data_IF_779896020643
#
_entry.id   IF_779896020643
#
_cell.length_a   1.000
_cell.length_b   1.000
_cell.length_c   1.000
_cell.angle_alpha   90.00
_cell.angle_beta   90.00
_cell.angle_gamma   90.00
#
_symmetry.space_group_name_H-M   'P 1'
#
loop_
_entity.id
_entity.type
_entity.pdbx_description
1 polymer ?
#
# COMPACT_ATOMS: atom_id res chain seq x y z
N UNK A 1 1.43 -65.09 34.64
CA UNK A 1 0.34 -65.33 35.23
C UNK A 1 -0.39 -63.73 34.93
N UNK A 2 -1.45 -63.36 34.57
CA UNK A 2 -2.73 -63.70 34.95
C UNK A 2 -3.33 -62.08 34.64
N UNK A 3 -3.72 -61.52 33.81
CA UNK A 3 -5.10 -61.30 33.13
C UNK A 3 -6.26 -61.68 34.19
N UNK A 4 -7.25 -59.83 34.01
CA UNK A 4 -8.53 -59.85 34.05
C UNK A 4 -9.06 -58.32 33.11
N UNK A 5 -10.25 -58.74 32.36
CA UNK A 5 -10.84 -58.08 31.89
C UNK A 5 -11.88 -58.36 31.30
N UNK A 6 -12.93 -58.31 31.15
CA UNK A 6 -13.63 -56.63 31.13
C UNK A 6 -15.12 -56.42 31.65
N UNK A 7 -16.30 -55.88 31.63
CA UNK A 7 -16.42 -55.41 29.90
C UNK A 7 -17.35 -53.93 30.55
N UNK A 8 -18.38 -53.25 29.88
CA UNK A 8 -19.87 -53.80 29.10
C UNK A 8 -21.03 -52.60 29.17
N UNK A 9 -20.75 -51.88 27.43
CA UNK A 9 -22.02 -51.76 26.64
C UNK A 9 -22.43 -50.10 27.01
N UNK A 10 -22.58 -48.88 26.58
CA UNK A 10 -23.42 -49.14 24.85
C UNK A 10 -24.74 -49.39 25.31
N UNK A 11 -25.80 -48.33 24.95
CA UNK A 11 -26.39 -47.09 23.62
C UNK A 11 -27.00 -46.01 23.87
N UNK A 12 -26.60 -45.16 22.37
CA UNK A 12 -27.37 -43.99 22.24
C UNK A 12 -27.13 -42.57 22.04
N UNK A 13 -26.98 -41.58 20.86
CA UNK A 13 -28.61 -42.19 20.02
C UNK A 13 -29.29 -41.36 19.21
N UNK A 14 -29.17 -40.09 18.67
CA UNK A 14 -29.64 -39.55 17.95
C UNK A 14 -29.36 -39.08 16.34
N UNK A 15 -30.25 -38.60 15.45
CA UNK A 15 -30.30 -38.51 14.22
C UNK A 15 -30.92 -36.74 13.82
N UNK A 16 -30.93 -36.69 12.67
CA UNK A 16 -31.42 -35.20 12.14
C UNK A 16 -30.64 -34.10 12.34
N UNK A 17 -30.44 -33.06 11.41
CA UNK A 17 -31.13 -33.08 10.36
C UNK A 17 -30.15 -32.06 9.28
N UNK A 18 -29.86 -33.02 7.86
CA UNK A 18 -28.77 -32.05 7.21
C UNK A 18 -29.40 -31.03 6.31
N UNK A 19 -29.19 -29.83 6.71
CA UNK A 19 -29.66 -28.39 5.28
C UNK A 19 -28.54 -28.24 4.40
N UNK A 20 -29.09 -28.73 3.42
CA UNK A 20 -28.21 -28.37 2.24
C UNK A 20 -28.02 -27.06 1.50
N UNK A 21 -27.67 -26.03 1.46
CA UNK A 21 -28.11 -24.92 0.56
C UNK A 21 -26.59 -24.75 -0.38
N UNK A 22 -27.61 -25.07 -1.71
CA UNK A 22 -27.22 -25.17 -3.12
C UNK A 22 -27.13 -24.01 -3.66
N UNK A 23 -26.58 -23.15 -3.19
CA UNK A 23 -25.87 -21.84 -4.08
C UNK A 23 -25.46 -22.41 -5.27
N UNK A 24 -26.11 -22.12 -6.55
CA UNK A 24 -25.87 -22.07 -7.84
C UNK A 24 -25.35 -20.89 -8.48
N UNK A 25 -23.64 -20.44 -8.23
CA UNK A 25 -23.28 -19.31 -9.32
C UNK A 25 -22.69 -19.85 -10.08
N UNK A 26 -22.96 -19.75 -11.15
CA UNK A 26 -22.86 -19.90 -12.79
C UNK A 26 -21.10 -19.32 -13.21
N UNK A 27 -20.10 -20.53 -13.26
CA UNK A 27 -18.71 -20.07 -14.03
C UNK A 27 -18.80 -19.26 -15.14
N UNK A 28 -18.90 -17.84 -15.46
CA UNK A 28 -18.56 -17.56 -16.69
C UNK A 28 -17.17 -17.22 -17.09
N UNK A 29 -16.34 -18.21 -18.07
CA UNK A 29 -15.86 -18.14 -18.91
C UNK A 29 -15.55 -16.97 -20.01
N UNK A 30 -14.48 -15.67 -19.59
CA UNK A 30 -14.44 -15.03 -20.81
C UNK A 30 -12.78 -15.72 -21.03
N UNK A 31 -12.67 -15.94 -22.32
CA UNK A 31 -11.04 -15.85 -23.21
C UNK A 31 -10.33 -14.72 -23.12
N UNK A 32 -9.02 -14.25 -23.11
CA UNK A 32 -8.46 -13.32 -23.65
C UNK A 32 -8.91 -13.53 -25.30
N UNK A 33 -9.19 -11.79 -25.76
CA UNK A 33 -8.56 -11.91 -27.25
C UNK A 33 -8.18 -10.20 -26.91
N UNK A 34 -6.64 -10.02 -27.66
CA UNK A 34 -5.98 -9.19 -27.62
C UNK A 34 -5.78 -8.23 -29.16
N UNK A 35 -6.47 -7.52 -29.37
CA UNK A 35 -6.26 -6.80 -30.67
C UNK A 35 -5.97 -5.34 -30.88
N UNK A 36 -4.91 -4.59 -31.97
CA UNK A 36 -4.37 -3.89 -31.67
C UNK A 36 -5.34 -2.81 -32.99
N UNK A 37 -5.84 -1.71 -32.55
CA UNK A 37 -6.46 -0.70 -33.68
C UNK A 37 -6.51 0.53 -33.69
N UNK A 38 -6.17 1.12 -34.74
CA UNK A 38 -6.10 2.81 -34.71
C UNK A 38 -7.42 3.27 -34.82
N UNK A 39 -7.01 4.93 -34.28
CA UNK A 39 -7.93 5.90 -34.40
C UNK A 39 -8.97 6.25 -35.53
N UNK A 40 -9.91 5.48 -35.95
CA UNK A 40 -10.87 5.98 -37.22
C UNK A 40 -12.41 6.85 -36.56
N UNK A 41 -12.43 7.55 -37.68
CA UNK A 41 -13.74 8.67 -37.69
C UNK A 41 -15.10 7.64 -37.57
N UNK A 42 -15.56 7.91 -36.65
CA UNK A 42 -17.44 7.60 -36.68
C UNK A 42 -18.35 8.93 -37.32
N UNK A 43 -18.89 8.06 -38.14
CA UNK A 43 -20.50 8.91 -38.99
C UNK A 43 -21.62 8.53 -38.25
N UNK A 44 -22.35 9.27 -37.68
CA UNK A 44 -23.37 8.68 -36.99
C UNK A 44 -24.06 7.95 -37.42
N UNK A 45 -24.90 6.81 -37.77
CA UNK A 45 -26.16 5.96 -38.26
C UNK A 45 -27.70 6.14 -37.55
N UNK A 46 -28.10 6.65 -38.49
CA UNK A 46 -29.11 6.83 -37.66
C UNK A 46 -30.48 5.26 -37.26
N UNK A 47 -30.86 5.08 -35.84
CA UNK A 47 -31.75 4.12 -35.81
C UNK A 47 -33.18 4.48 -35.55
N UNK A 48 -34.09 4.54 -36.62
CA UNK A 48 -35.38 5.03 -36.32
C UNK A 48 -36.31 3.75 -35.59
N UNK A 49 -36.91 4.12 -34.45
CA UNK A 49 -38.02 3.65 -33.78
C UNK A 49 -39.00 3.87 -33.77
N UNK A 50 -39.99 3.14 -34.29
CA UNK A 50 -41.64 4.16 -35.02
C UNK A 50 -42.48 4.14 -33.66
N UNK A 51 -42.53 5.17 -32.85
CA UNK A 51 -43.74 6.03 -32.21
C UNK A 51 -43.56 6.95 -30.99
N UNK A 52 -43.26 8.49 -31.79
CA UNK A 52 -44.16 9.55 -31.17
C UNK A 52 -42.32 10.49 -30.93
N UNK A 53 -42.48 11.77 -31.32
CA UNK A 53 -41.41 12.83 -30.93
C UNK A 53 -41.40 13.22 -29.27
N UNK A 54 -39.90 13.10 -29.09
CA UNK A 54 -39.70 13.76 -27.50
C UNK A 54 -39.02 15.00 -27.93
N UNK A 55 -39.03 15.90 -28.11
CA UNK A 55 -38.64 17.13 -28.13
C UNK A 55 -37.58 17.57 -26.73
N UNK A 56 -36.56 16.74 -26.91
CA UNK A 56 -35.59 17.04 -26.36
C UNK A 56 -34.27 18.13 -26.28
N UNK A 57 -34.62 19.26 -26.04
CA UNK A 57 -33.92 20.23 -26.05
C UNK A 57 -32.47 19.99 -25.21
N UNK A 58 -31.41 20.66 -26.41
CA UNK A 58 -30.44 20.09 -25.91
C UNK A 58 -29.78 20.91 -24.20
N UNK A 59 -29.55 20.36 -23.15
CA UNK A 59 -29.01 19.67 -22.15
C UNK A 59 -27.71 18.66 -22.08
N UNK A 60 -26.55 19.00 -22.67
CA UNK A 60 -25.16 18.25 -22.54
C UNK A 60 -24.91 17.50 -20.83
N UNK A 61 -26.20 16.61 -20.10
CA UNK A 61 -25.59 15.92 -19.04
C UNK A 61 -24.09 15.10 -19.22
N UNK A 62 -23.60 16.34 -19.39
CA UNK A 62 -21.67 15.88 -18.91
C UNK A 62 -22.29 14.52 -17.64
N UNK A 63 -21.79 13.27 -17.83
CA UNK A 63 -21.75 12.27 -16.91
C UNK A 63 -20.69 12.76 -16.01
N UNK A 64 -20.62 13.71 -15.09
CA UNK A 64 -20.04 14.03 -14.00
C UNK A 64 -19.20 12.88 -13.70
N UNK A 65 -18.03 12.66 -13.57
CA UNK A 65 -17.29 11.78 -12.75
C UNK A 65 -17.78 11.93 -11.23
N UNK A 66 -17.68 10.87 -10.67
CA UNK A 66 -18.12 10.63 -9.05
C UNK A 66 -17.50 11.46 -8.51
N UNK A 67 -18.29 12.68 -8.02
CA UNK A 67 -17.46 13.23 -7.18
C UNK A 67 -16.09 13.16 -5.94
N UNK A 68 -15.30 13.74 -6.51
CA UNK A 68 -14.17 13.78 -5.79
C UNK A 68 -14.69 13.88 -4.39
N UNK A 69 -14.75 12.99 -3.25
CA UNK A 69 -15.04 12.95 -2.20
C UNK A 69 -14.77 14.04 -1.39
N UNK A 70 -14.93 15.50 -0.45
CA UNK A 70 -14.15 16.22 -0.59
C UNK A 70 -12.82 15.45 0.69
N UNK A 71 -11.83 16.20 0.07
CA UNK A 71 -10.81 16.21 1.02
C UNK A 71 -10.44 17.14 2.55
N UNK A 72 -10.29 16.54 3.75
CA UNK A 72 -10.61 17.13 4.70
C UNK A 72 -10.25 18.92 4.49
N UNK A 73 -11.26 19.35 5.33
CA UNK A 73 -11.80 20.67 5.01
C UNK A 73 -10.16 21.45 5.34
N UNK A 74 -9.73 22.20 4.50
CA UNK A 74 -8.69 23.43 4.57
C UNK A 74 -7.15 22.09 4.24
N UNK A 75 -7.63 21.29 3.56
CA UNK A 75 -6.34 20.28 3.04
C UNK A 75 -6.36 20.03 1.51
N UNK A 76 -5.01 20.18 0.73
CA UNK A 76 -4.84 20.68 -0.52
C UNK A 76 -4.07 19.30 -0.74
N UNK A 77 -4.41 18.61 -2.27
CA UNK A 77 -3.73 17.51 -2.77
C UNK A 77 -2.32 16.90 -2.26
N UNK A 78 -1.98 15.92 -2.23
CA UNK A 78 -0.75 14.98 -2.55
C UNK A 78 -0.40 15.23 -3.99
N UNK A 79 -1.20 14.77 -4.96
CA UNK A 79 -1.17 14.81 -6.54
C UNK A 79 -2.02 15.28 -7.32
N UNK A 80 -1.80 16.44 -8.60
CA UNK A 80 -2.45 16.93 -9.61
C UNK A 80 -1.49 16.89 -10.56
N UNK A 81 -2.13 17.84 -11.50
CA UNK A 81 -1.31 17.77 -13.06
C UNK A 81 -0.82 18.92 -13.76
N UNK A 82 -0.81 19.85 -12.29
CA UNK A 82 -0.57 21.39 -12.62
C UNK A 82 0.82 21.52 -11.98
N UNK A 83 1.54 21.86 -12.56
CA UNK A 83 3.10 22.22 -12.51
C UNK A 83 3.03 23.68 -11.82
N UNK A 84 2.97 23.59 -10.13
CA UNK A 84 2.73 24.82 -9.31
C UNK A 84 3.88 25.34 -8.45
N UNK A 85 5.26 25.41 -9.12
CA UNK A 85 6.12 25.36 -8.13
C UNK A 85 6.09 26.59 -6.95
N UNK A 86 6.20 25.91 -5.47
CA UNK A 86 6.60 27.02 -4.50
C UNK A 86 7.95 27.05 -4.06
N UNK A 87 7.96 28.12 -3.82
CA UNK A 87 9.19 29.18 -2.83
C UNK A 87 9.49 28.88 -1.53
N UNK A 88 10.62 28.61 -0.62
CA UNK A 88 10.32 28.44 0.82
C UNK A 88 10.46 26.98 1.32
N UNK A 89 10.79 26.20 0.21
CA UNK A 89 10.79 24.73 0.87
C UNK A 89 12.24 24.63 1.77
N UNK A 90 11.98 23.45 2.52
CA UNK A 90 13.13 23.40 3.59
C UNK A 90 14.40 22.56 3.10
N UNK A 91 13.82 21.65 1.31
CA UNK A 91 14.83 21.31 0.53
C UNK A 91 14.24 21.51 -0.75
N UNK A 92 14.80 21.70 -1.95
CA UNK A 92 14.45 21.96 -2.99
C UNK A 92 13.47 22.84 -3.12
N UNK A 93 13.76 23.99 -3.09
CA UNK A 93 13.03 25.27 -3.00
C UNK A 93 13.75 26.35 -4.72
N UNK A 94 12.80 26.50 -5.43
CA UNK A 94 11.65 26.25 -5.67
C UNK A 94 11.62 24.95 -6.36
N UNK A 95 10.17 24.02 -5.87
CA UNK A 95 9.53 23.15 -6.68
C UNK A 95 8.29 22.76 -6.79
N UNK A 96 7.79 21.98 -7.22
CA UNK A 96 6.38 21.51 -7.27
C UNK A 96 6.19 20.43 -6.11
N UNK A 97 5.23 20.23 -5.00
CA UNK A 97 4.80 19.68 -3.82
C UNK A 97 3.95 18.40 -4.21
N UNK A 98 3.60 18.67 -5.58
CA UNK A 98 1.78 17.49 -5.62
C UNK A 98 2.38 17.14 -7.41
N UNK A 99 3.05 15.86 -7.22
CA UNK A 99 3.34 15.47 -8.42
C UNK A 99 2.32 14.82 -9.37
N UNK A 100 2.18 14.37 -10.77
CA UNK A 100 1.30 13.81 -11.33
C UNK A 100 1.33 12.50 -10.33
N UNK A 101 -0.18 12.36 -10.34
CA UNK A 101 -0.61 11.14 -9.78
C UNK A 101 0.13 9.79 -10.40
N UNK A 102 0.61 8.73 -9.44
CA UNK A 102 1.67 7.65 -9.91
C UNK A 102 0.28 6.25 -10.24
N UNK A 103 0.82 5.77 -11.39
CA UNK A 103 0.00 4.41 -12.05
C UNK A 103 0.02 3.02 -10.96
N UNK A 104 -0.40 3.30 -10.25
CA UNK A 104 -0.59 2.03 -9.36
C UNK A 104 -0.77 0.44 -10.12
N UNK A 105 0.08 -0.15 -9.80
CA UNK A 105 0.18 -1.52 -10.15
C UNK A 105 -0.95 -2.45 -9.56
N UNK A 106 -1.05 -3.84 -9.83
CA UNK A 106 -2.04 -4.71 -9.28
C UNK A 106 -1.75 -5.46 -8.21
N UNK A 107 -0.61 -5.16 -7.40
CA UNK A 107 -0.65 -5.66 -6.00
C UNK A 107 -0.18 -4.07 -4.97
N UNK A 108 0.05 -3.19 -5.86
CA UNK A 108 0.39 -1.77 -4.70
C UNK A 108 -1.65 -1.20 -4.35
N UNK A 109 -2.45 -1.91 -5.57
CA UNK A 109 -3.97 -1.63 -5.08
C UNK A 109 -3.94 -3.33 -4.40
N UNK A 110 -3.13 -4.23 -4.11
CA UNK A 110 -3.11 -5.53 -2.69
C UNK A 110 -2.76 -4.94 -1.89
N UNK A 111 -2.14 -3.93 -1.59
CA UNK A 111 -1.00 -3.49 -0.80
C UNK A 111 -2.15 -2.36 0.35
N UNK A 112 -3.07 -1.60 -0.39
CA UNK A 112 -3.93 -0.85 -0.28
C UNK A 112 -5.32 -1.39 -0.02
N UNK A 113 -5.40 -2.59 -0.65
CA UNK A 113 -6.91 -2.98 -0.07
C UNK A 113 -6.54 -4.20 1.11
N UNK A 114 -5.34 -4.58 1.57
CA UNK A 114 -4.85 -5.01 2.40
C UNK A 114 -4.78 -3.96 3.76
N UNK A 115 -4.37 -3.00 3.75
CA UNK A 115 -4.43 -1.74 4.57
C UNK A 115 -5.91 -1.06 5.42
N UNK A 116 -6.33 -1.43 4.39
CA UNK A 116 -8.15 -0.55 4.57
C UNK A 116 -8.24 0.30 4.66
N UNK A 117 -9.29 0.64 6.15
CA UNK A 117 -9.64 1.99 6.42
C UNK A 117 -8.10 2.60 7.21
N UNK A 118 -8.07 3.94 7.09
CA UNK A 118 -7.09 4.57 7.75
C UNK A 118 -7.21 4.05 9.57
N UNK A 119 -6.06 3.58 10.03
CA UNK A 119 -5.66 3.49 11.81
C UNK A 119 -6.25 2.35 11.79
N UNK A 120 -6.76 0.95 10.26
CA UNK A 120 -7.20 -0.42 10.63
C UNK A 120 -5.37 -0.83 10.91
N UNK A 121 -5.76 -2.12 12.07
CA UNK A 121 -4.19 -2.69 11.90
C UNK A 121 -4.34 -4.29 11.28
N UNK A 122 -3.39 -4.33 10.43
CA UNK A 122 -3.06 -5.66 9.66
C UNK A 122 -2.62 -6.67 10.30
N UNK A 123 -3.47 -8.19 9.82
CA UNK A 123 -3.66 -9.63 10.51
C UNK A 123 -2.53 -9.73 9.87
N UNK A 124 -0.99 -10.60 10.55
CA UNK A 124 -0.51 -11.53 9.83
C UNK A 124 -0.77 -12.00 8.41
N UNK A 125 -1.93 -12.50 9.10
CA UNK A 125 -3.11 -13.65 8.07
C UNK A 125 -3.30 -13.25 6.41
N UNK A 126 -3.63 -12.13 7.03
CA UNK A 126 -4.43 -11.18 6.08
C UNK A 126 -3.38 -11.00 4.99
N UNK A 127 -2.09 -10.56 5.31
CA UNK A 127 -0.84 -10.57 4.38
C UNK A 127 -0.22 -11.66 4.22
N UNK A 128 -0.53 -12.66 4.62
CA UNK A 128 -0.48 -13.91 3.98
C UNK A 128 -1.24 -14.77 2.77
N UNK A 129 -2.47 -14.41 3.18
CA UNK A 129 -3.17 -14.51 2.05
C UNK A 129 -3.28 -13.54 1.08
N UNK A 130 -2.71 -11.73 1.05
CA UNK A 130 -2.38 -11.21 -0.04
C UNK A 130 -1.08 -11.98 -0.74
N UNK A 131 -0.19 -12.12 0.13
CA UNK A 131 1.58 -13.12 -0.76
C UNK A 131 0.85 -14.24 -1.54
N UNK A 132 -0.26 -14.77 -0.66
CA UNK A 132 -0.32 -16.18 -1.28
C UNK A 132 -1.35 -16.18 -2.90
N UNK A 133 -2.22 -15.17 -2.73
CA UNK A 133 -2.66 -14.49 -4.21
C UNK A 133 -1.81 -14.22 -5.18
N UNK A 134 -0.90 -13.50 -4.89
CA UNK A 134 0.34 -12.64 -5.35
C UNK A 134 1.86 -13.60 -5.66
N UNK A 135 1.53 -14.66 -5.81
CA UNK A 135 2.84 -15.64 -5.80
C UNK A 135 4.03 -15.22 -6.70
N UNK A 136 3.48 -14.43 -7.67
CA UNK A 136 4.66 -14.07 -8.29
C UNK A 136 5.50 -13.29 -7.10
N UNK A 137 4.76 -12.47 -7.07
CA UNK A 137 5.37 -11.45 -5.96
C UNK A 137 6.43 -11.79 -5.23
N UNK A 138 5.90 -12.74 -4.96
CA UNK A 138 6.21 -13.71 -3.39
C UNK A 138 7.52 -14.23 -3.75
N UNK A 139 7.19 -15.02 -5.06
CA UNK A 139 8.71 -15.58 -5.99
C UNK A 139 9.74 -14.37 -6.28
N UNK A 140 9.23 -13.28 -6.72
CA UNK A 140 10.36 -12.15 -7.42
C UNK A 140 10.78 -11.34 -5.62
N UNK A 141 10.50 -11.28 -4.62
CA UNK A 141 11.06 -10.25 -3.82
C UNK A 141 11.94 -12.15 -2.87
N UNK A 142 11.71 -13.42 -2.62
CA UNK A 142 12.35 -14.09 -2.60
C UNK A 142 13.57 -14.25 -3.48
N UNK A 143 13.60 -14.23 -4.65
CA UNK A 143 15.04 -14.19 -5.68
C UNK A 143 15.67 -13.03 -5.11
N UNK A 144 14.81 -11.71 -5.52
CA UNK A 144 15.96 -10.37 -4.51
C UNK A 144 16.69 -10.74 -3.67
N UNK A 145 16.15 -11.05 -2.11
CA UNK A 145 16.35 -11.45 -0.94
C UNK A 145 17.62 -12.41 -0.98
N UNK A 146 17.96 -13.46 -2.42
CA UNK A 146 19.18 -14.53 -2.16
C UNK A 146 18.26 -15.49 -1.76
N UNK A 147 17.01 -16.11 -2.01
CA UNK A 147 16.35 -17.30 -1.74
C UNK A 147 15.92 -17.27 -0.21
N UNK A 148 15.98 -17.18 0.81
CA UNK A 148 15.69 -16.78 2.13
C UNK A 148 16.04 -15.25 2.72
N UNK A 149 14.90 -15.48 4.07
CA UNK A 149 15.39 -14.53 4.99
C UNK A 149 16.26 -15.28 6.56
N UNK A 150 15.96 -16.47 6.57
CA UNK A 150 16.84 -17.35 7.45
C UNK A 150 17.49 -18.26 6.81
N UNK A 151 18.50 -18.70 7.36
CA UNK A 151 19.03 -19.85 6.78
C UNK A 151 18.69 -21.12 6.72
N UNK A 152 18.78 -22.13 5.68
CA UNK A 152 18.13 -23.05 5.57
C UNK A 152 16.78 -23.42 5.40
N UNK A 153 16.18 -21.97 5.56
CA UNK A 153 14.58 -22.26 5.56
C UNK A 153 14.64 -21.41 3.96
N UNK A 154 14.78 -22.21 3.17
CA UNK A 154 14.56 -22.03 1.76
C UNK A 154 12.99 -22.52 0.86
N UNK A 155 12.28 -23.18 1.51
CA UNK A 155 10.92 -23.43 1.34
C UNK A 155 9.48 -22.36 0.99
N UNK A 156 8.67 -22.46 0.02
CA UNK A 156 7.89 -21.15 -0.34
C UNK A 156 7.26 -21.45 0.78
N UNK A 157 6.86 -22.04 1.45
CA UNK A 157 6.03 -21.95 3.22
C UNK A 157 6.83 -21.04 4.17
N UNK A 158 7.95 -21.36 4.18
CA UNK A 158 9.27 -21.45 5.41
C UNK A 158 9.26 -19.46 5.15
N UNK A 159 9.83 -19.21 3.78
CA UNK A 159 10.19 -17.87 2.96
C UNK A 159 9.16 -16.64 3.67
N UNK A 160 7.81 -17.77 2.99
CA UNK A 160 6.47 -16.60 3.32
C UNK A 160 6.40 -16.10 4.97
N UNK A 161 6.41 -17.14 5.95
CA UNK A 161 6.43 -17.27 7.09
C UNK A 161 7.30 -16.14 7.79
N UNK A 162 8.86 -16.11 7.60
CA UNK A 162 9.72 -15.68 7.58
C UNK A 162 9.33 -14.19 7.23
N UNK A 163 9.26 -13.73 6.45
CA UNK A 163 8.82 -12.52 5.80
C UNK A 163 7.49 -12.06 6.22
N UNK A 164 6.45 -12.51 7.08
CA UNK A 164 5.45 -12.17 7.85
C UNK A 164 6.13 -12.03 9.05
N UNK A 165 6.76 -12.82 9.43
CA UNK A 165 7.56 -12.57 10.81
C UNK A 165 8.16 -11.18 10.80
N UNK A 166 9.25 -11.04 10.12
CA UNK A 166 10.48 -9.76 9.74
C UNK A 166 9.37 -8.39 9.26
N UNK A 167 8.13 -8.52 9.35
CA UNK A 167 7.19 -7.36 8.80
C UNK A 167 6.66 -7.31 9.94
N UNK A 168 6.03 -7.92 10.58
CA UNK A 168 4.74 -8.10 11.65
C UNK A 168 5.36 -7.60 13.28
N UNK A 169 6.45 -8.38 13.42
CA UNK A 169 6.80 -8.78 14.96
C UNK A 169 7.71 -7.22 14.99
N UNK A 170 7.80 -6.18 14.57
CA UNK A 170 7.61 -4.93 15.26
C UNK A 170 7.08 -3.64 14.18
N UNK A 171 5.82 -4.24 13.57
CA UNK A 171 4.92 -3.47 12.95
C UNK A 171 5.57 -2.80 11.53
N UNK A 172 6.67 -3.01 11.25
CA UNK A 172 6.71 -2.35 9.79
C UNK A 172 5.78 -2.48 8.23
N UNK A 173 5.26 -3.56 8.67
CA UNK A 173 4.40 -3.41 7.18
C UNK A 173 2.26 -2.07 8.11
N UNK A 174 2.11 -2.30 8.90
CA UNK A 174 0.97 -1.19 9.00
C UNK A 174 2.25 0.43 9.06
N UNK A 175 3.08 0.34 9.79
CA UNK A 175 3.76 1.66 9.42
C UNK A 175 4.06 1.92 8.28
N UNK A 176 4.77 1.38 7.30
CA UNK A 176 5.51 1.53 5.81
C UNK A 176 4.00 1.84 5.28
N UNK A 177 3.63 0.62 4.85
CA UNK A 177 2.16 0.71 4.04
C UNK A 177 1.22 1.62 4.41
N UNK A 178 0.91 1.30 5.89
CA UNK A 178 -0.81 1.77 5.65
C UNK A 178 -0.94 2.75 6.49
N UNK A 179 0.33 3.56 6.68
CA UNK A 179 0.32 4.44 8.09
C UNK A 179 -0.28 4.15 9.65
N UNK A 180 -0.10 5.10 10.64
CA UNK A 180 -0.82 5.10 12.12
C UNK A 180 -0.81 5.74 12.54
N UNK A 181 -2.27 6.29 11.60
CA UNK A 181 -3.21 7.70 11.97
C UNK A 181 -3.81 6.88 13.58
N UNK A 182 -3.49 8.24 14.50
CA UNK A 182 -4.31 8.34 15.71
C UNK A 182 -4.86 9.84 15.84
N UNK A 183 -6.64 9.73 15.98
CA UNK A 183 -7.00 11.02 16.25
C UNK A 183 -6.62 11.81 16.95
N UNK A 184 -6.09 12.97 17.04
CA UNK A 184 -5.04 14.05 17.98
C UNK A 184 -3.81 13.70 18.11
N UNK A 185 -3.15 12.76 17.44
CA UNK A 185 -2.05 12.45 17.22
C UNK A 185 -0.91 12.57 16.57
N UNK A 186 0.32 12.63 16.37
CA UNK A 186 0.90 12.68 14.97
C UNK A 186 0.95 11.46 14.21
N UNK A 187 0.73 11.78 13.01
CA UNK A 187 0.40 9.98 12.44
C UNK A 187 1.90 9.26 12.41
N UNK A 188 1.80 8.03 12.77
CA UNK A 188 3.32 7.10 12.61
C UNK A 188 3.33 6.89 11.39
N UNK A 189 5.08 6.53 11.15
CA UNK A 189 4.89 6.27 9.57
C UNK A 189 4.32 6.47 8.24
N UNK A 190 3.64 6.31 7.27
CA UNK A 190 3.15 6.40 5.99
C UNK A 190 4.25 6.97 5.16
N UNK A 191 5.20 5.74 4.08
CA UNK A 191 6.01 5.98 3.59
C UNK A 191 5.68 4.85 1.97
N UNK A 192 4.75 4.71 2.09
CA UNK A 192 4.08 3.92 0.11
C UNK A 192 3.19 5.25 -0.72
N UNK A 193 4.22 5.48 -1.47
CA UNK A 193 3.24 6.88 -2.54
C UNK A 193 1.63 5.83 -2.97
N UNK A 194 1.44 5.16 -3.06
CA UNK A 194 0.45 4.14 -3.49
C UNK A 194 -0.90 4.54 -1.78
N UNK A 195 -0.13 4.90 -0.56
CA UNK A 195 -1.26 4.74 -0.02
C UNK A 195 -1.74 6.05 0.02
N UNK A 196 -0.85 7.44 -0.48
CA UNK A 196 -1.71 8.53 -0.65
C UNK A 196 -2.53 8.92 -1.51
N UNK A 197 -2.20 8.18 -2.82
CA UNK A 197 -2.80 8.51 -3.58
C UNK A 197 -4.27 8.14 -3.32
N UNK A 198 -4.63 6.26 -2.87
CA UNK A 198 -5.82 5.70 -2.48
C UNK A 198 -6.56 6.69 -1.29
N UNK A 199 -5.89 7.25 -0.58
CA UNK A 199 -6.57 8.16 0.69
C UNK A 199 -6.74 9.77 -0.05
N UNK A 200 -6.39 10.36 -1.22
CA UNK A 200 -6.66 11.35 -1.36
C UNK A 200 -8.03 11.12 -2.94
N UNK A 201 -8.12 10.12 -3.28
CA UNK A 201 -9.14 9.80 -4.27
C UNK A 201 -10.36 9.67 -3.56
N UNK A 202 -10.77 8.73 -2.09
CA UNK A 202 -11.24 8.39 -1.38
C UNK A 202 -11.90 9.58 -0.43
N UNK A 203 -10.87 10.62 -0.72
CA UNK A 203 -11.28 11.98 0.47
C UNK A 203 -10.90 11.68 1.38
N UNK A 204 -10.14 10.89 2.13
CA UNK A 204 -9.83 10.51 3.34
C UNK A 204 -8.57 11.57 3.70
N UNK A 205 -7.44 11.91 3.22
CA UNK A 205 -6.62 12.41 3.25
C UNK A 205 -6.00 13.84 2.26
N UNK A 206 -5.50 14.76 2.49
CA UNK A 206 -4.86 15.64 1.80
C UNK A 206 -3.55 16.04 2.75
N UNK A 207 -2.81 16.87 1.95
CA UNK A 207 -1.62 17.55 2.16
C UNK A 207 -2.32 18.54 3.31
N UNK A 208 -1.22 19.33 4.23
CA UNK A 208 -1.62 20.45 5.14
C UNK A 208 -1.49 21.61 4.25
N UNK A 209 -2.22 22.89 4.36
CA UNK A 209 -1.93 23.93 4.11
C UNK A 209 -1.20 24.72 4.90
N UNK A 210 -0.02 25.58 4.09
CA UNK A 210 0.95 26.55 5.00
C UNK A 210 1.88 25.74 5.80
N UNK A 211 2.08 24.58 4.98
CA UNK A 211 3.14 23.68 5.64
C UNK A 211 4.51 23.64 5.08
N UNK A 212 4.84 24.75 3.86
CA UNK A 212 6.29 24.90 3.12
C UNK A 212 7.42 24.87 3.43
N UNK A 213 7.68 25.68 4.67
CA UNK A 213 8.69 25.65 5.53
C UNK A 213 9.34 24.23 6.13
N UNK A 214 8.91 23.54 6.07
CA UNK A 214 9.08 22.04 6.27
C UNK A 214 8.76 20.69 5.49
N UNK A 215 8.20 21.32 3.99
CA UNK A 215 8.18 20.83 2.87
C UNK A 215 9.35 20.54 1.73
N UNK A 216 10.04 19.09 1.63
CA UNK A 216 11.06 18.90 0.99
C UNK A 216 11.34 17.98 -0.18
N UNK A 217 11.44 18.22 -1.35
CA UNK A 217 11.25 17.95 -2.49
C UNK A 217 12.52 17.26 -3.06
N UNK A 218 12.73 16.20 -3.67
CA UNK A 218 13.72 16.14 -4.57
C UNK A 218 12.84 15.53 -6.09
N UNK A 219 12.77 16.05 -6.82
CA UNK A 219 11.80 16.48 -8.00
C UNK A 219 11.48 14.73 -8.84
N UNK A 220 10.10 14.07 -8.68
CA UNK A 220 10.32 12.79 -9.22
C UNK A 220 11.45 11.69 -8.72
N UNK A 221 11.61 11.59 -6.89
CA UNK A 221 12.54 10.70 -6.78
C UNK A 221 11.38 11.13 -5.10
N UNK A 222 11.97 11.97 -4.44
CA UNK A 222 11.47 11.41 -2.91
C UNK A 222 10.76 13.80 -2.29
N UNK A 223 9.19 13.20 -1.92
CA UNK A 223 8.32 14.21 -1.05
C UNK A 223 7.97 14.04 -0.23
N UNK A 224 8.99 14.88 0.89
CA UNK A 224 8.01 14.96 1.99
C UNK A 224 7.11 16.44 2.57
N UNK A 225 6.19 16.48 2.87
CA UNK A 225 4.87 16.80 3.17
C UNK A 225 3.98 16.59 4.37
N UNK A 226 3.64 17.85 4.46
CA UNK A 226 2.51 17.92 5.85
C UNK A 226 1.24 17.07 5.70
N UNK A 227 0.81 16.03 6.36
CA UNK A 227 -0.04 15.21 6.20
C UNK A 227 -1.28 15.57 7.03
N UNK A 228 -2.61 15.18 6.77
CA UNK A 228 -3.79 15.02 7.34
C UNK A 228 -4.72 14.46 6.49
N UNK A 229 -5.43 13.11 7.97
CA UNK A 229 -6.33 11.96 7.31
C UNK A 229 -6.95 11.70 8.42
N UNK A 230 -8.15 11.58 7.75
CA UNK A 230 -9.60 11.19 8.61
C UNK A 230 -9.70 9.84 9.68
N UNK A 231 -9.61 9.76 10.76
CA UNK A 231 -9.93 8.53 11.07
C UNK A 231 -11.45 8.45 12.37
N UNK A 232 -12.21 7.96 11.00
CA UNK A 232 -13.80 8.06 11.15
C UNK A 232 -13.95 9.46 10.94
N UNK A 233 -14.98 10.06 12.41
CA UNK A 233 -15.62 12.14 11.68
C UNK A 233 -14.73 12.51 12.31
N UNK A 234 -13.37 12.19 12.84
CA UNK A 234 -12.14 12.74 13.16
C UNK A 234 -10.48 13.07 12.47
N UNK A 235 -9.91 13.79 13.05
CA UNK A 235 -8.43 13.48 11.95
C UNK A 235 -7.40 13.36 12.95
N UNK A 236 -6.29 12.79 12.39
CA UNK A 236 -4.83 12.76 12.73
C UNK A 236 -4.18 13.50 11.92
N UNK A 237 -3.12 14.05 12.00
CA UNK A 237 -1.97 15.62 11.01
C UNK A 237 -0.55 14.99 11.39
N UNK A 238 0.16 15.20 11.28
CA UNK A 238 1.86 15.27 11.21
C UNK A 238 2.42 15.96 10.08
N UNK A 239 3.40 17.15 10.38
CA UNK A 239 3.95 18.49 9.56
C UNK A 239 5.03 17.52 8.69
N UNK A 240 5.12 16.08 8.68
CA UNK A 240 6.60 16.25 8.34
C UNK A 240 5.92 14.36 8.00
N UNK A 241 5.77 14.11 6.57
CA UNK A 241 5.77 12.60 6.27
C UNK A 241 6.41 12.51 5.10
N UNK A 242 6.73 11.22 4.61
CA UNK A 242 7.55 11.45 3.19
C UNK A 242 7.14 9.94 2.77
N UNK A 243 7.07 10.00 1.48
CA UNK A 243 7.36 8.69 0.27
C UNK A 243 8.38 8.40 -0.64
N UNK A 244 8.83 7.14 -1.05
CA UNK A 244 9.15 7.45 -2.79
C UNK A 244 8.77 7.45 -3.43
N UNK A 245 8.62 8.54 -4.17
CA UNK A 245 7.71 8.36 -5.50
C UNK A 245 8.13 7.62 -7.08
N UNK A 246 8.66 6.91 -6.87
CA UNK A 246 9.11 6.27 -7.64
C UNK A 246 8.74 4.35 -7.36
N UNK A 247 9.09 3.98 -6.41
CA UNK A 247 8.89 2.91 -5.44
C UNK A 247 7.90 1.98 -5.66
N UNK A 248 7.31 0.98 -5.79
CA UNK A 248 6.11 0.37 -5.80
C UNK A 248 6.40 -0.44 -4.31
N UNK A 249 4.94 -1.34 -4.36
CA UNK A 249 5.27 -2.18 -2.82
C UNK A 249 5.92 -3.56 -3.42
N UNK A 250 6.33 -3.70 -4.15
CA UNK A 250 6.88 -5.26 -4.49
C UNK A 250 8.71 -4.48 -4.14
N UNK A 251 9.42 -3.22 -4.86
CA UNK A 251 10.47 -2.96 -4.06
C UNK A 251 10.61 -2.47 -2.46
N UNK A 252 9.65 -2.00 -2.06
CA UNK A 252 9.60 -1.39 -0.59
C UNK A 252 9.62 -2.90 -0.27
N UNK A 253 8.95 -4.07 -0.35
CA UNK A 253 9.19 -5.51 0.62
C UNK A 253 10.48 -5.86 -0.16
N UNK A 254 11.25 -5.73 -1.39
CA UNK A 254 12.35 -6.43 -1.59
C UNK A 254 13.46 -5.84 -1.22
N UNK A 255 13.54 -4.56 -0.97
CA UNK A 255 14.47 -3.55 -0.45
C UNK A 255 15.17 -3.72 0.42
N UNK A 256 14.05 -3.72 1.74
CA UNK A 256 13.97 -3.33 3.45
C UNK A 256 13.82 -4.85 3.46
N UNK A 257 13.32 -6.16 2.90
CA UNK A 257 14.02 -7.45 3.47
C UNK A 257 15.66 -7.70 3.08
N UNK A 258 15.39 -7.34 1.72
CA UNK A 258 17.22 -7.70 1.97
C UNK A 258 18.29 -6.81 2.75
N UNK A 259 17.40 -5.32 3.17
CA UNK A 259 18.44 -4.55 4.23
C UNK A 259 18.30 -5.16 5.08
N UNK A 260 17.46 -6.07 6.11
CA UNK A 260 16.73 -6.68 7.48
C UNK A 260 17.55 -7.71 7.00
N UNK A 261 18.13 -8.66 5.66
CA UNK A 261 18.81 -9.94 5.86
C UNK A 261 20.25 -9.34 6.27
N UNK A 262 20.83 -8.47 5.40
CA UNK A 262 21.97 -7.85 5.78
C UNK A 262 22.01 -7.18 7.15
N UNK A 263 21.20 -6.30 7.44
CA UNK A 263 21.69 -5.64 8.88
C UNK A 263 20.23 -5.90 10.12
N UNK A 264 20.61 -7.03 10.52
CA UNK A 264 19.47 -7.89 11.31
C UNK A 264 20.05 -7.18 12.48
N UNK A 265 19.16 -7.14 13.51
CA UNK A 265 19.13 -6.62 14.54
C UNK A 265 18.26 -7.05 15.87
N UNK A 266 18.59 -8.04 16.80
CA UNK A 266 18.12 -8.99 17.76
C UNK A 266 17.82 -7.95 18.39
N UNK A 267 18.20 -6.98 19.40
CA UNK A 267 18.29 -5.81 20.64
C UNK A 267 16.48 -5.71 20.09
N UNK A 268 16.27 -5.00 21.45
CA UNK A 268 14.85 -3.90 21.92
C UNK A 268 15.66 -2.63 21.42
N UNK A 269 16.74 -2.31 21.34
CA UNK A 269 17.05 -1.08 21.16
C UNK A 269 16.61 -0.85 19.22
N UNK A 270 16.18 0.50 18.94
CA UNK A 270 16.37 0.78 17.45
C UNK A 270 17.76 0.90 16.76
N UNK A 271 18.39 -0.09 15.96
CA UNK A 271 19.43 0.58 15.29
C UNK A 271 19.07 1.03 13.64
N UNK A 272 19.65 2.17 13.28
CA UNK A 272 19.47 2.42 12.14
C UNK A 272 20.03 2.89 11.14
N UNK A 273 20.19 2.95 10.14
CA UNK A 273 21.17 2.88 9.15
C UNK A 273 20.38 3.22 7.87
N UNK A 274 21.57 4.22 6.89
CA UNK A 274 21.24 4.71 5.58
C UNK A 274 21.81 3.84 4.48
N UNK A 275 20.46 3.28 3.90
CA UNK A 275 20.56 2.82 2.40
C UNK A 275 20.43 3.97 1.14
N UNK A 276 21.28 4.09 0.16
CA UNK A 276 21.05 4.44 -0.92
C UNK A 276 20.13 3.54 -1.94
N UNK A 277 19.26 4.01 -2.79
CA UNK A 277 18.03 3.16 -3.36
C UNK A 277 17.99 3.91 -5.09
N UNK A 278 18.37 3.25 -5.80
CA UNK A 278 18.59 3.86 -7.03
C UNK A 278 17.44 3.14 -7.53
N UNK A 279 16.05 3.96 -8.53
CA UNK A 279 15.26 3.34 -8.87
C UNK A 279 14.45 4.45 -9.86
N UNK A 280 13.80 4.21 -11.09
CA UNK A 280 13.95 4.77 -12.32
C UNK A 280 14.91 5.99 -12.62
N UNK A 281 15.87 5.21 -12.51
CA UNK A 281 17.27 6.45 -13.06
C UNK A 281 17.23 7.58 -11.75
N UNK A 282 16.43 7.72 -10.85
CA UNK A 282 16.79 8.48 -9.68
C UNK A 282 18.24 7.70 -8.72
N UNK A 283 18.40 8.56 -7.89
CA UNK A 283 19.33 8.06 -6.73
C UNK A 283 18.71 8.65 -5.63
N UNK A 284 18.23 8.27 -4.26
CA UNK A 284 18.56 8.91 -3.30
C UNK A 284 18.40 8.15 -1.91
N UNK A 285 18.27 8.39 -0.76
CA UNK A 285 18.56 8.42 0.43
C UNK A 285 17.94 7.42 1.17
N UNK A 286 17.41 5.85 1.78
CA UNK A 286 16.41 5.95 2.58
C UNK A 286 17.14 5.68 4.04
N UNK A 287 15.84 6.03 4.78
CA UNK A 287 16.67 5.56 6.16
C UNK A 287 15.71 4.01 6.97
N UNK A 288 16.48 3.09 6.98
CA UNK A 288 16.22 1.75 6.89
C UNK A 288 16.85 1.70 8.89
N UNK A 289 15.12 0.74 9.67
CA UNK A 289 15.70 0.74 11.42
C UNK A 289 14.80 -0.72 11.58
N UNK A 290 15.68 -1.16 12.17
CA UNK A 290 15.64 -2.82 12.59
C UNK A 290 15.74 -2.77 13.83
N UNK A 291 14.92 -4.15 14.36
CA UNK A 291 14.32 -3.51 16.16
C UNK A 291 13.84 -5.28 16.30
N UNK A 292 13.88 -6.08 17.79
CA UNK A 292 13.37 -7.34 18.09
C UNK A 292 13.61 -8.55 16.95
N UNK A 293 14.69 -8.47 16.14
CA UNK A 293 14.64 -9.31 14.63
C UNK A 293 13.84 -9.10 13.83
N UNK A 294 13.34 -7.39 13.22
CA UNK A 294 12.39 -7.52 12.39
C UNK A 294 12.78 -5.75 11.89
N UNK A 295 12.18 -5.43 11.45
CA UNK A 295 12.86 -4.26 10.39
C UNK A 295 10.95 -3.30 11.32
N UNK A 296 11.48 -2.22 11.50
CA UNK A 296 10.48 -1.33 12.56
C UNK A 296 9.57 -0.18 11.42
N UNK A 297 11.06 0.70 10.56
CA UNK A 297 10.63 1.30 9.57
C UNK A 297 11.37 1.60 8.04
N UNK A 298 11.53 1.59 7.51
CA UNK A 298 12.00 2.21 5.56
C UNK A 298 11.36 3.63 5.36
N UNK A 299 12.19 4.12 4.91
CA UNK A 299 11.37 5.83 4.59
C UNK A 299 12.55 5.83 3.91
N UNK A 300 12.14 7.13 2.33
CA UNK A 300 13.24 8.31 2.13
C UNK A 300 13.51 9.02 2.75
N UNK A 301 14.72 9.74 2.89
CA UNK A 301 14.93 10.90 3.45
C UNK A 301 15.85 12.19 2.28
N UNK A 302 14.96 13.02 2.15
CA UNK A 302 15.50 14.75 1.59
C UNK A 302 16.89 14.91 2.22
N UNK A 303 16.86 14.84 3.65
CA UNK A 303 18.01 15.68 3.80
C UNK A 303 18.36 14.52 5.39
N UNK A 304 19.23 14.02 4.92
CA UNK A 304 19.68 12.78 5.69
C UNK A 304 20.83 12.95 6.64
N UNK A 305 20.44 12.54 7.87
CA UNK A 305 21.04 12.64 8.94
C UNK A 305 23.10 12.17 8.58
N UNK A 306 23.74 12.40 8.42
CA UNK A 306 25.38 12.66 8.05
C UNK A 306 26.07 11.72 9.43
N UNK A 307 24.98 11.57 10.84
CA UNK A 307 25.48 10.89 11.84
C UNK A 307 25.11 8.94 11.88
N UNK A 308 24.44 9.03 10.56
CA UNK A 308 23.45 7.35 10.79
C UNK A 308 24.76 6.90 9.79
N UNK A 309 24.97 5.52 10.22
CA UNK A 309 26.25 4.67 9.42
C UNK A 309 25.46 4.13 8.50
N UNK A 310 25.54 4.49 6.97
CA UNK A 310 25.90 3.22 5.98
C UNK A 310 25.07 1.68 6.23
N UNK A 311 24.37 1.07 5.24
CA UNK A 311 23.86 -0.40 6.20
C UNK A 311 25.08 -0.98 5.22
N UNK A 312 25.07 -1.85 5.88
CA UNK A 312 25.88 -3.19 4.87
C UNK A 312 24.73 -3.93 3.69
#
# INVERSE_FOLDING_TARGET
>A
MSQLVPPLKVMGGAILLLSLFVFKASSATILEEFESGEQGSYVPAEVKLGRGILSSNNTVISHSHPLLTAVPSDSLPFFDNINNPVSGLAVGSPADVTPPPPTLNSFDKAVNNTCGAPGTVVDPSRFQAMMKKNSAVLANIKKFVGGSLVSGRTSNADFLNDLTDVWFKAKAFDHIFCGEPTWGKSIGGLHFVGRYLELQQKGLAGRLANNTSREEVLPNAVYTMGVIIKVGDKTARSPVKGYGYTLNAEEILSIASLAYKKNPNTSSTNKACQLSVTDDGKTFTTVFVTKNGAIRTFFPDASPDNNNPKCL
#
